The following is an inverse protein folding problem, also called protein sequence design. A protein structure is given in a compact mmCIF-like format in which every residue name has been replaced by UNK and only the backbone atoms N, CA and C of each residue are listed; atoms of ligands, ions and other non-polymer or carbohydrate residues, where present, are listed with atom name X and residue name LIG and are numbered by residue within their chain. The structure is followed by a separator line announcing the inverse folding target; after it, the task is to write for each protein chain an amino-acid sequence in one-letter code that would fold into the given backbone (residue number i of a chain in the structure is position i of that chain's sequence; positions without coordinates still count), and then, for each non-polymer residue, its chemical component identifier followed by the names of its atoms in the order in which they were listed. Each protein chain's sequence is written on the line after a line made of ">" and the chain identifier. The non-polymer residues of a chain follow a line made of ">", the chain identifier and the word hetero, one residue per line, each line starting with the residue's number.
data_IF_127383078230
#
_entry.id   IF_127383078230
#
_cell.length_a   1.000
_cell.length_b   1.000
_cell.length_c   1.000
_cell.angle_alpha   90.00
_cell.angle_beta   90.00
_cell.angle_gamma   90.00
#
_symmetry.space_group_name_H-M   'P 1'
#
loop_
_entity.id
_entity.type
_entity.pdbx_description
1 polymer ?
#
# COMPACT_ATOMS: atom_id res chain seq x y z
N UNK A 1 8.48 4.43 0.11
CA UNK A 1 8.93 4.48 0.97
C UNK A 1 10.57 5.55 1.28
N UNK A 2 10.54 6.26 0.62
CA UNK A 2 11.45 7.07 0.53
C UNK A 2 11.95 7.90 1.87
N UNK A 3 10.63 8.82 2.35
CA UNK A 3 10.29 9.54 3.43
C UNK A 3 11.13 8.80 4.63
N UNK A 4 10.38 7.50 5.09
CA UNK A 4 11.03 6.54 5.73
C UNK A 4 12.99 6.53 6.18
N UNK A 5 13.33 6.03 4.75
CA UNK A 5 14.94 6.29 4.76
C UNK A 5 15.54 7.17 5.03
N UNK A 6 14.75 8.57 4.56
CA UNK A 6 15.44 10.08 5.18
C UNK A 6 15.33 10.26 6.78
N UNK A 7 14.45 9.79 7.07
CA UNK A 7 13.77 10.46 8.62
C UNK A 7 14.02 8.87 9.42
N UNK A 8 14.57 7.64 9.36
CA UNK A 8 15.05 7.28 10.24
C UNK A 8 16.35 7.14 10.80
N UNK A 9 17.33 7.81 10.51
CA UNK A 9 18.51 8.34 10.95
C UNK A 9 18.18 9.14 12.24
N UNK A 10 17.00 9.97 12.10
CA UNK A 10 17.07 10.77 12.90
C UNK A 10 15.57 10.47 13.98
N UNK A 11 15.66 9.53 14.34
CA UNK A 11 14.81 8.79 15.16
C UNK A 11 13.02 8.33 15.17
N UNK A 12 13.04 9.12 13.47
CA UNK A 12 11.67 9.30 12.83
C UNK A 12 11.07 8.42 12.83
N UNK A 13 9.76 7.47 13.16
CA UNK A 13 8.76 6.64 12.85
C UNK A 13 8.06 6.81 11.41
N UNK A 14 8.06 5.95 10.62
CA UNK A 14 7.34 6.24 9.49
C UNK A 14 6.15 5.24 9.24
N UNK A 15 5.26 5.52 9.07
CA UNK A 15 3.75 4.34 8.29
C UNK A 15 3.42 4.90 7.25
N UNK A 16 2.99 3.83 6.08
CA UNK A 16 1.75 4.22 5.62
C UNK A 16 0.53 3.24 6.11
N UNK A 17 -0.64 3.73 5.66
CA UNK A 17 -1.60 3.10 6.22
C UNK A 17 -2.34 3.38 4.87
N UNK A 18 -2.78 1.73 4.70
CA UNK A 18 -3.73 1.61 3.01
C UNK A 18 -4.96 0.75 3.36
N UNK A 19 -6.04 1.66 3.76
CA UNK A 19 -6.95 0.83 3.98
C UNK A 19 -7.84 0.72 2.76
N UNK A 20 -9.23 -0.18 3.40
CA UNK A 20 -9.69 -0.43 1.26
C UNK A 20 -11.41 -0.05 2.04
N UNK A 21 -12.16 -0.08 1.45
CA UNK A 21 -13.51 1.01 1.27
C UNK A 21 -13.83 0.89 3.12
N UNK A 22 -13.96 2.08 3.45
CA UNK A 22 -13.98 1.94 5.16
C UNK A 22 -15.21 3.32 4.60
N UNK A 23 -16.37 3.09 6.11
CA UNK A 23 -17.37 3.47 5.87
C UNK A 23 -17.27 4.79 7.34
N UNK A 24 -16.72 5.85 6.27
CA UNK A 24 -16.92 7.63 6.53
C UNK A 24 -17.72 8.24 6.41
N UNK A 25 -17.71 9.46 7.05
CA UNK A 25 -18.71 9.98 6.74
C UNK A 25 -18.69 10.72 5.11
N UNK A 26 -17.07 10.78 4.55
CA UNK A 26 -17.15 11.40 3.54
C UNK A 26 -17.45 10.65 2.38
N UNK A 27 -17.73 9.19 2.16
CA UNK A 27 -19.09 8.22 1.63
C UNK A 27 -20.28 8.49 1.50
N UNK A 28 -20.97 8.82 2.55
CA UNK A 28 -22.14 9.39 2.83
C UNK A 28 -22.79 10.67 2.13
N UNK A 29 -21.84 11.48 2.07
CA UNK A 29 -21.72 12.84 1.53
C UNK A 29 -21.20 12.78 -0.19
N UNK A 30 -20.51 11.59 -0.85
CA UNK A 30 -20.43 11.48 -2.07
C UNK A 30 -21.83 11.08 -3.12
N UNK A 31 -22.66 10.57 -2.42
CA UNK A 31 -23.79 10.25 -2.96
C UNK A 31 -23.98 8.76 -3.11
N UNK A 32 -22.82 8.01 -3.43
CA UNK A 32 -22.50 6.52 -3.34
C UNK A 32 -23.32 5.67 -1.86
N UNK A 33 -24.19 5.00 -2.55
CA UNK A 33 -24.73 4.11 -1.72
C UNK A 33 -24.10 2.89 -1.12
N UNK A 34 -23.53 2.69 0.04
CA UNK A 34 -22.79 1.89 0.46
C UNK A 34 -23.58 1.19 0.93
N UNK A 35 -24.56 0.30 0.56
CA UNK A 35 -25.99 -0.81 0.70
C UNK A 35 -25.69 -1.83 -0.21
N UNK A 36 -25.09 -1.39 -1.29
CA UNK A 36 -25.31 -2.14 -2.90
C UNK A 36 -23.87 -2.66 -2.73
N UNK A 37 -23.03 -2.64 -1.60
CA UNK A 37 -21.87 -3.30 -1.70
C UNK A 37 -21.73 -4.75 -0.84
N UNK A 38 -21.10 -5.60 -1.35
CA UNK A 38 -21.15 -6.66 -0.25
C UNK A 38 -20.75 -6.43 1.04
N UNK A 39 -21.15 -7.10 2.23
CA UNK A 39 -21.42 -6.76 3.35
C UNK A 39 -19.61 -7.40 3.91
N UNK A 40 -18.97 -8.11 3.42
CA UNK A 40 -17.76 -8.09 3.85
C UNK A 40 -16.72 -7.50 3.08
N UNK A 41 -17.06 -6.44 2.13
CA UNK A 41 -15.82 -5.15 1.70
C UNK A 41 -16.26 -4.03 2.43
N UNK A 42 -16.20 -3.93 3.20
CA UNK A 42 -16.51 -2.84 4.28
C UNK A 42 -15.94 -3.15 5.56
N UNK A 43 -14.78 -2.50 5.93
CA UNK A 43 -14.36 -2.38 7.40
C UNK A 43 -14.85 -0.26 8.19
N UNK A 44 -15.10 -1.10 9.50
CA UNK A 44 -15.42 0.05 10.55
C UNK A 44 -14.66 1.06 11.16
N UNK A 45 -14.75 1.98 10.85
CA UNK A 45 -13.72 3.06 10.76
C UNK A 45 -12.74 2.58 12.69
N UNK A 46 -13.34 2.08 13.30
CA UNK A 46 -12.78 2.46 14.72
C UNK A 46 -11.79 0.63 14.46
N UNK A 47 -11.93 -0.16 13.88
CA UNK A 47 -11.52 -1.40 13.90
C UNK A 47 -10.19 -0.88 12.70
N UNK A 48 -10.32 -0.14 11.66
CA UNK A 48 -9.24 -0.04 10.94
C UNK A 48 -8.15 1.05 11.79
N UNK A 49 -8.92 1.80 12.54
CA UNK A 49 -7.61 2.66 13.07
C UNK A 49 -7.25 1.71 14.59
N UNK A 50 -8.19 0.92 15.18
CA UNK A 50 -6.94 -0.12 15.83
C UNK A 50 -5.87 -0.94 15.48
N UNK A 51 -6.36 -1.83 14.09
CA UNK A 51 -5.47 -2.65 13.14
C UNK A 51 -4.44 -1.50 12.79
N UNK A 52 -4.57 0.07 12.38
CA UNK A 52 -3.54 1.02 12.24
C UNK A 52 -2.42 1.25 13.33
N UNK A 53 -3.00 1.41 14.35
CA UNK A 53 -1.98 2.07 15.42
C UNK A 53 -1.41 0.42 16.02
N UNK A 54 -2.14 -0.79 15.83
CA UNK A 54 -1.29 -1.82 15.92
C UNK A 54 0.16 -2.01 15.21
N UNK A 55 -0.44 -1.69 13.94
CA UNK A 55 0.89 -1.47 13.01
C UNK A 55 1.85 -0.96 13.32
N UNK A 56 1.74 0.15 13.51
CA UNK A 56 2.41 1.34 14.09
C UNK A 56 3.51 0.84 15.52
N UNK A 57 2.71 0.79 16.36
CA UNK A 57 3.16 -0.06 17.40
C UNK A 57 4.53 -1.34 17.19
N UNK A 58 3.97 -2.28 16.13
CA UNK A 58 4.69 -3.24 15.58
C UNK A 58 6.19 -2.66 15.19
N UNK A 59 6.26 -1.43 14.44
CA UNK A 59 7.37 -1.00 13.27
C UNK A 59 6.48 -0.84 12.14
N UNK A 60 5.77 -1.06 11.47
CA UNK A 60 5.21 -1.48 10.59
C UNK A 60 5.42 -0.36 9.13
N UNK A 61 6.09 -0.54 8.48
CA UNK A 61 6.15 0.71 7.68
C UNK A 61 4.86 0.51 6.84
N UNK A 62 4.34 -0.30 5.91
CA UNK A 62 3.08 -0.36 5.55
C UNK A 62 2.27 -1.24 6.41
N UNK A 63 1.10 -0.80 6.57
CA UNK A 63 -0.18 -1.04 7.32
C UNK A 63 -0.95 -1.47 6.29
N UNK A 64 -1.52 -2.66 5.93
CA UNK A 64 -2.43 -2.78 5.17
C UNK A 64 -4.05 -3.36 6.02
N UNK A 65 -4.57 -3.09 6.48
CA UNK A 65 -5.87 -3.56 7.66
C UNK A 65 -6.41 -4.72 7.21
N UNK A 66 -6.71 -4.76 5.78
CA UNK A 66 -7.31 -6.05 5.06
C UNK A 66 -7.18 -7.05 4.52
N UNK A 67 -5.32 -7.48 4.28
CA UNK A 67 -4.44 -8.22 3.81
C UNK A 67 -4.19 -9.23 5.10
N UNK A 68 -4.94 -10.01 4.95
CA UNK A 68 -4.75 -11.02 5.91
C UNK A 68 -3.16 -11.83 5.70
N UNK A 69 -3.09 -11.69 4.33
CA UNK A 69 -1.48 -12.60 3.86
C UNK A 69 -0.40 -11.47 3.77
N UNK A 70 0.60 -11.39 4.51
CA UNK A 70 1.76 -10.58 4.20
C UNK A 70 2.30 -10.87 3.23
N UNK A 71 2.72 -11.96 2.55
CA UNK A 71 3.15 -12.30 2.12
C UNK A 71 3.18 -11.94 0.39
N UNK A 72 1.78 -11.76 0.00
CA UNK A 72 0.92 -11.07 -0.95
C UNK A 72 2.22 -9.32 -1.48
N UNK A 73 1.94 -8.85 0.09
CA UNK A 73 2.57 -7.57 0.16
C UNK A 73 4.44 -7.64 0.20
N UNK A 74 4.64 -8.26 0.72
CA UNK A 74 6.37 -9.16 0.17
C UNK A 74 6.31 -9.37 -1.24
N UNK A 75 5.63 -9.89 -1.80
CA UNK A 75 6.09 -10.25 -3.22
C UNK A 75 5.80 -9.50 -4.24
N UNK A 76 4.97 -8.63 -3.82
CA UNK A 76 4.70 -7.58 -4.73
C UNK A 76 6.18 -6.26 -4.61
N UNK A 77 6.46 -6.18 -3.46
CA UNK A 77 7.67 -5.71 -3.33
C UNK A 77 8.81 -6.04 -3.80
N UNK A 78 8.94 -7.54 -3.59
CA UNK A 78 10.31 -8.28 -4.44
C UNK A 78 10.30 -8.26 -5.57
N UNK A 79 8.79 -8.23 -6.26
CA UNK A 79 9.02 -8.23 -7.97
C UNK A 79 9.29 -6.57 -8.18
N UNK A 80 9.01 -5.69 -7.19
CA UNK A 80 8.70 -4.15 -7.86
C UNK A 80 10.31 -3.81 -7.46
N UNK A 81 10.99 -4.41 -6.60
CA UNK A 81 12.61 -4.39 -6.40
C UNK A 81 13.44 -5.34 -7.79
N UNK A 82 12.86 -6.22 -8.08
CA UNK A 82 13.53 -7.44 -8.87
C UNK A 82 14.11 -6.34 -10.50
N UNK A 83 12.69 -5.38 -10.63
CA UNK A 83 12.94 -4.53 -12.02
C UNK A 83 14.37 -3.49 -11.71
N UNK A 84 14.06 -3.00 -10.94
CA UNK A 84 15.75 -2.00 -10.67
C UNK A 84 17.08 -2.18 -11.34
N UNK A 85 17.69 -3.27 -11.45
CA UNK A 85 18.99 -3.58 -12.26
C UNK A 85 18.52 -3.34 -13.50
N UNK A 86 17.46 -3.56 -14.14
CA UNK A 86 16.53 -3.47 -15.73
C UNK A 86 16.27 -2.12 -16.52
N UNK A 87 15.68 -1.08 -15.03
CA UNK A 87 15.68 0.40 -15.50
C UNK A 87 16.09 1.31 -15.99
N UNK A 88 17.65 1.07 -15.80
CA UNK A 88 18.81 2.43 -16.08
C UNK A 88 20.14 1.68 -17.07
N UNK A 89 19.00 1.46 -17.85
CA UNK A 89 20.56 0.40 -19.18
C UNK A 89 21.00 1.75 -20.39
N UNK A 90 22.26 1.73 -20.82
CA UNK A 90 22.47 2.34 -22.21
C UNK A 90 21.61 2.93 -23.02
N UNK A 91 20.36 1.18 -23.31
CA UNK A 91 20.26 0.98 -24.68
C UNK A 91 18.72 0.99 -24.30
N UNK A 92 17.55 1.49 -25.17
CA UNK A 92 16.54 1.04 -25.45
C UNK A 92 16.15 -0.80 -25.45
N UNK A 93 15.58 -0.98 -24.66
CA UNK A 93 15.37 -2.93 -24.83
C UNK A 93 15.21 -3.43 -26.48
N UNK A 94 15.86 -4.45 -26.31
CA UNK A 94 15.82 -5.11 -27.83
C UNK A 94 14.17 -5.20 -28.37
N UNK A 95 13.21 -5.49 -27.94
CA UNK A 95 12.11 -5.32 -27.67
C UNK A 95 11.25 -4.23 -28.54
N UNK A 96 11.86 -2.76 -28.64
CA UNK A 96 11.43 -1.88 -29.27
C UNK A 96 12.64 -1.57 -30.61
N UNK A 97 13.36 -2.55 -30.86
CA UNK A 97 14.47 -2.22 -32.04
C UNK A 97 13.21 -3.22 -33.07
N UNK A 98 12.61 -2.33 -34.16
CA UNK A 98 12.26 -2.96 -35.29
C UNK A 98 12.83 -3.55 -36.34
N UNK A 99 12.58 -4.05 -36.78
CA UNK A 99 13.83 -4.73 -38.23
C UNK A 99 13.66 -3.71 -39.13
N UNK A 100 14.80 -3.13 -39.39
CA UNK A 100 14.62 -2.33 -40.20
C UNK A 100 15.16 -3.21 -41.42
#
# INVERSE_FOLDING_TARGET
>A
QKLHLELAPLGIQVQAVLPGLTRTEIFERSGRDLSALPPGMIMEPGELVEAALAGLSQGELVTIPSLADPALWNAFEAARRALGPHLSLDHAAARYKTAS
#
